data_IF_256719966256
#
_entry.id   IF_256719966256
#
_cell.length_a   1.000
_cell.length_b   1.000
_cell.length_c   1.000
_cell.angle_alpha   90.00
_cell.angle_beta   90.00
_cell.angle_gamma   90.00
#
_symmetry.space_group_name_H-M   'P 1'
#
loop_
_entity.id
_entity.type
_entity.pdbx_description
1 polymer ?
#
# COMPACT_ATOMS: atom_id res chain seq x y z
N UNK A 1 23.85 -12.99 -20.36
CA UNK A 1 22.02 -12.81 -20.08
C UNK A 1 21.98 -13.58 -18.76
N UNK A 2 21.82 -12.80 -17.24
CA UNK A 2 21.54 -13.33 -16.36
C UNK A 2 20.15 -13.80 -16.41
N UNK A 3 20.00 -15.44 -16.16
CA UNK A 3 18.74 -16.08 -16.30
C UNK A 3 17.92 -15.70 -14.51
N UNK A 4 16.67 -14.27 -14.93
CA UNK A 4 16.22 -14.01 -13.57
C UNK A 4 15.20 -15.38 -13.62
N UNK A 5 15.62 -15.94 -12.33
CA UNK A 5 14.66 -17.23 -12.05
C UNK A 5 13.63 -16.40 -11.24
N UNK A 6 12.02 -16.37 -11.49
CA UNK A 6 10.89 -15.84 -10.59
C UNK A 6 10.54 -16.67 -9.82
N UNK A 7 11.07 -16.75 -8.12
CA UNK A 7 10.52 -17.60 -6.90
C UNK A 7 9.46 -17.11 -6.70
N UNK A 8 8.51 -17.60 -7.19
CA UNK A 8 6.92 -17.53 -6.46
C UNK A 8 5.75 -17.62 -7.95
N UNK A 9 4.43 -17.62 -7.57
CA UNK A 9 4.03 -17.77 -8.31
C UNK A 9 3.39 -16.00 -9.14
N UNK A 10 3.74 -15.38 -10.07
CA UNK A 10 3.18 -14.50 -10.74
C UNK A 10 2.15 -13.30 -9.89
N UNK A 11 1.71 -12.86 -10.11
CA UNK A 11 0.87 -11.56 -9.47
C UNK A 11 -0.44 -12.16 -10.74
N UNK A 12 -1.43 -12.06 -10.63
CA UNK A 12 -2.44 -12.12 -11.54
C UNK A 12 -2.86 -10.82 -12.29
N UNK A 13 -2.84 -9.98 -12.79
CA UNK A 13 -3.08 -8.78 -13.39
C UNK A 13 -2.90 -7.69 -13.07
N UNK A 14 -1.67 -7.74 -12.77
CA UNK A 14 -0.70 -6.72 -12.79
C UNK A 14 -0.21 -6.29 -14.17
N UNK A 15 -0.01 -5.10 -14.94
CA UNK A 15 0.61 -4.54 -15.75
C UNK A 15 2.30 -4.76 -15.82
N UNK A 16 2.32 -5.31 -16.67
CA UNK A 16 4.30 -5.49 -16.67
C UNK A 16 4.58 -4.65 -17.52
N UNK A 17 5.35 -3.99 -17.82
CA UNK A 17 6.33 -3.22 -18.66
C UNK A 17 7.43 -3.86 -18.94
N UNK A 18 8.01 -3.95 -19.99
CA UNK A 18 9.36 -4.29 -20.33
C UNK A 18 10.48 -3.26 -20.19
N UNK A 19 11.86 -3.70 -19.92
CA UNK A 19 13.02 -2.63 -19.55
C UNK A 19 12.87 -1.97 -21.42
N UNK A 20 13.29 -0.55 -20.64
CA UNK A 20 13.51 0.41 -21.80
C UNK A 20 14.24 -0.01 -22.46
N UNK A 21 14.83 0.04 -24.00
CA UNK A 21 15.91 -0.42 -24.85
C UNK A 21 16.96 0.22 -24.74
N UNK A 22 18.29 0.08 -24.15
CA UNK A 22 19.42 0.88 -23.79
C UNK A 22 19.46 1.14 -22.34
N UNK A 23 18.15 1.17 -21.71
CA UNK A 23 18.14 1.19 -20.15
C UNK A 23 19.64 0.58 -19.21
N UNK A 24 20.53 1.30 -18.82
CA UNK A 24 21.38 0.65 -17.39
C UNK A 24 20.44 0.48 -16.24
N UNK A 25 19.64 0.98 -15.86
CA UNK A 25 18.80 1.50 -14.54
C UNK A 25 18.65 -0.09 -14.32
N UNK A 26 18.88 -0.38 -12.88
CA UNK A 26 18.37 -1.64 -12.23
C UNK A 26 17.01 -1.95 -12.03
N UNK A 27 16.37 -1.20 -12.38
CA UNK A 27 14.67 -0.91 -12.00
C UNK A 27 14.17 0.11 -13.02
N UNK A 28 12.73 -0.02 -13.26
CA UNK A 28 12.43 0.87 -14.26
C UNK A 28 10.96 1.01 -13.71
N UNK A 29 9.86 2.64 -14.00
CA UNK A 29 9.34 2.36 -13.05
C UNK A 29 8.17 2.06 -14.31
N UNK A 30 6.97 2.27 -13.97
CA UNK A 30 5.68 2.33 -14.86
C UNK A 30 5.85 3.23 -15.63
N UNK A 31 5.32 3.68 -16.57
CA UNK A 31 5.31 4.80 -17.50
C UNK A 31 4.16 5.67 -17.00
N UNK A 32 3.12 5.34 -16.60
CA UNK A 32 2.05 5.87 -15.99
C UNK A 32 2.44 6.47 -14.47
N UNK A 33 3.56 5.85 -13.98
CA UNK A 33 3.47 6.89 -12.60
C UNK A 33 3.89 8.07 -12.40
N UNK A 34 3.38 8.57 -11.50
CA UNK A 34 2.53 8.22 -10.35
C UNK A 34 1.01 7.74 -10.79
N UNK A 35 0.98 6.45 -10.19
CA UNK A 35 -0.34 5.76 -9.88
C UNK A 35 -1.34 6.38 -8.99
N UNK A 36 -1.06 6.89 -7.69
CA UNK A 36 -1.53 7.42 -6.95
C UNK A 36 -1.39 8.62 -6.63
N UNK A 37 -1.80 9.90 -6.66
CA UNK A 37 -1.86 11.44 -6.77
C UNK A 37 -1.55 11.79 -4.94
N UNK A 38 -1.00 12.59 -4.86
CA UNK A 38 -0.83 13.14 -3.67
C UNK A 38 -2.44 13.88 -2.92
N UNK A 39 -3.14 13.87 -3.73
CA UNK A 39 -4.76 14.55 -3.84
C UNK A 39 -5.71 12.99 -4.01
N UNK A 40 -5.12 11.84 -3.61
CA UNK A 40 -6.07 11.22 -3.99
C UNK A 40 -7.27 11.01 -2.73
N UNK A 41 -6.99 11.49 -1.82
CA UNK A 41 -8.43 11.81 -1.05
C UNK A 41 -8.66 13.09 -0.78
N UNK A 42 -9.67 13.81 -0.41
CA UNK A 42 -10.50 14.94 -0.22
C UNK A 42 -9.10 15.89 0.68
N UNK A 43 -8.92 15.24 1.71
CA UNK A 43 -8.29 15.76 2.63
C UNK A 43 -6.34 15.68 2.59
N UNK A 44 -6.27 14.56 1.68
CA UNK A 44 -5.04 14.21 1.62
C UNK A 44 -3.76 15.57 1.25
N UNK A 45 -3.06 15.43 1.50
CA UNK A 45 -1.95 16.24 0.84
C UNK A 45 -0.84 15.37 0.63
N UNK A 46 -0.24 14.12 1.00
CA UNK A 46 1.01 13.70 0.40
C UNK A 46 0.45 11.93 0.58
N UNK A 47 0.86 11.21 -0.48
CA UNK A 47 0.14 9.61 -0.05
C UNK A 47 1.54 9.00 -0.67
N UNK A 48 2.80 8.31 0.16
CA UNK A 48 4.01 7.69 0.53
C UNK A 48 3.89 6.23 1.54
N UNK A 49 4.62 5.36 1.22
CA UNK A 49 5.02 4.01 2.96
C UNK A 49 3.84 3.19 2.24
N UNK A 50 3.47 2.64 1.27
CA UNK A 50 1.89 1.81 1.23
C UNK A 50 2.79 0.36 1.36
N UNK A 51 1.75 -0.01 1.83
CA UNK A 51 1.70 -2.05 1.83
C UNK A 51 0.81 -2.51 0.55
N UNK A 52 0.90 -3.40 0.07
CA UNK A 52 0.44 -4.01 -1.00
C UNK A 52 0.55 -5.37 -0.48
N UNK A 53 -1.05 -6.04 -0.94
CA UNK A 53 -1.06 -7.37 -0.46
C UNK A 53 -1.96 -8.26 -1.84
N UNK A 54 -1.73 -9.27 -2.35
CA UNK A 54 -2.79 -10.13 -3.19
C UNK A 54 -3.90 -10.23 -2.08
N UNK A 55 -5.42 -10.13 -2.84
CA UNK A 55 -6.15 -9.86 -1.96
C UNK A 55 -7.56 -10.20 -3.03
N UNK A 56 -7.91 -11.33 -2.66
CA UNK A 56 -9.11 -11.70 -3.19
C UNK A 56 -10.54 -11.51 -2.72
N UNK A 57 -11.10 -10.57 -2.77
CA UNK A 57 -13.18 -10.47 -2.68
C UNK A 57 -13.51 -9.57 -3.24
N UNK A 58 -14.74 -10.59 -3.87
CA UNK A 58 -15.66 -9.74 -4.80
C UNK A 58 -14.59 -9.62 -6.31
N UNK A 59 -14.78 -8.05 -6.70
CA UNK A 59 -13.81 -7.67 -7.42
C UNK A 59 -12.82 -7.53 -7.64
N UNK A 60 -12.17 -7.09 -5.85
CA UNK A 60 -10.78 -6.82 -5.96
C UNK A 60 -9.38 -8.24 -5.52
N UNK A 61 -8.58 -7.64 -6.27
CA UNK A 61 -7.74 -8.41 -6.68
C UNK A 61 -5.99 -8.24 -5.49
N UNK A 62 -6.14 -6.81 -4.91
CA UNK A 62 -4.83 -6.70 -4.07
C UNK A 62 -5.96 -6.00 -3.38
N UNK A 63 -5.25 -5.85 -2.45
CA UNK A 63 -5.55 -4.74 -0.86
C UNK A 63 -4.04 -4.03 -0.44
N UNK A 64 -4.34 -2.77 0.04
CA UNK A 64 -3.58 -1.97 0.85
C UNK A 64 -3.59 -1.46 1.90
N UNK A 65 -2.81 -0.73 2.57
CA UNK A 65 -2.81 0.00 3.73
C UNK A 65 -1.74 1.16 3.73
N UNK A 66 -2.36 2.29 3.36
CA UNK A 66 -1.91 3.41 2.88
C UNK A 66 -1.83 4.70 3.41
N UNK A 67 -0.35 5.47 3.71
CA UNK A 67 -0.33 6.35 4.66
C UNK A 67 -0.43 7.75 3.94
N UNK A 68 -1.80 8.72 4.36
CA UNK A 68 -2.04 9.61 3.36
C UNK A 68 -1.80 10.53 4.59
N UNK A 69 -0.80 11.71 4.60
CA UNK A 69 -0.65 12.72 5.40
C UNK A 69 -1.60 13.91 5.09
N UNK A 70 -2.44 14.11 5.72
CA UNK A 70 -3.46 15.09 5.77
C UNK A 70 -3.25 16.92 5.63
N UNK A 71 -3.87 17.66 5.09
CA UNK A 71 -3.73 19.22 4.99
C UNK A 71 -2.85 19.73 6.27
N UNK A 72 -3.28 19.23 7.46
CA UNK A 72 -2.65 19.35 8.92
C UNK A 72 -1.71 18.63 9.15
N UNK A 73 -0.85 18.11 8.39
CA UNK A 73 0.05 17.40 8.36
C UNK A 73 0.24 16.46 9.50
N UNK A 74 -0.68 15.98 9.84
CA UNK A 74 -0.97 14.77 10.47
C UNK A 74 -1.10 13.23 9.63
N UNK A 75 -0.36 12.37 10.24
CA UNK A 75 -0.33 10.73 9.63
C UNK A 75 -1.83 10.02 9.47
N UNK A 76 -2.11 10.01 8.52
CA UNK A 76 -3.26 8.86 8.68
C UNK A 76 -2.82 7.77 8.10
N UNK A 77 -3.54 6.60 8.00
CA UNK A 77 -3.59 5.41 7.33
C UNK A 77 -5.06 4.93 7.10
N UNK A 78 -5.40 4.94 5.64
CA UNK A 78 -6.20 4.29 4.73
C UNK A 78 -6.39 2.92 4.15
N UNK A 79 -7.55 2.38 4.23
CA UNK A 79 -7.27 1.29 3.36
C UNK A 79 -8.02 1.47 2.13
N UNK A 80 -7.39 0.46 1.29
CA UNK A 80 -7.38 0.47 -0.15
C UNK A 80 -7.78 -0.73 -0.97
N UNK A 81 -8.44 -0.46 -1.84
CA UNK A 81 -8.80 -1.64 -3.03
C UNK A 81 -8.16 -1.61 -4.38
N UNK A 82 -7.92 -2.53 -5.13
CA UNK A 82 -7.33 -2.60 -6.69
C UNK A 82 -7.52 -4.10 -7.46
N UNK A 83 -8.79 -4.00 -8.55
CA UNK A 83 -8.45 -4.82 -9.44
C UNK A 83 -7.13 -5.12 -9.94
N UNK A 84 -6.36 -4.46 -10.28
CA UNK A 84 -5.02 -4.23 -11.18
C UNK A 84 -3.84 -3.88 -10.69
N UNK A 85 -4.14 -3.40 -9.32
CA UNK A 85 -2.88 -2.96 -8.44
C UNK A 85 -2.61 -1.46 -9.32
N UNK A 86 -2.81 -0.85 -10.44
CA UNK A 86 -3.15 0.72 -11.02
C UNK A 86 -3.98 1.48 -10.46
N UNK A 87 -4.68 1.14 -10.64
CA UNK A 87 -6.25 1.83 -10.16
C UNK A 87 -6.70 1.45 -8.90
N UNK A 88 -6.99 2.38 -7.72
CA UNK A 88 -7.07 2.16 -6.53
C UNK A 88 -8.03 2.62 -6.07
N UNK A 89 -9.00 2.33 -5.38
CA UNK A 89 -10.07 2.76 -4.36
C UNK A 89 -9.73 2.78 -3.07
N UNK A 90 -9.08 3.65 -2.47
CA UNK A 90 -8.69 4.22 -1.41
C UNK A 90 -9.85 4.76 -0.81
N UNK A 91 -10.13 4.41 0.67
CA UNK A 91 -11.23 4.81 1.69
C UNK A 91 -11.31 5.99 2.03
N UNK A 92 -12.12 6.96 2.15
CA UNK A 92 -11.97 8.39 2.94
C UNK A 92 -11.83 7.83 4.25
N UNK A 93 -12.27 7.40 4.92
CA UNK A 93 -12.26 6.89 6.18
C UNK A 93 -10.95 6.53 7.11
N UNK A 94 -10.65 7.04 7.66
CA UNK A 94 -9.03 6.18 9.05
C UNK A 94 -9.44 5.30 8.98
N UNK A 95 -8.61 4.46 8.88
CA UNK A 95 -8.30 3.25 9.54
C UNK A 95 -8.60 2.59 11.06
N UNK A 96 -9.93 2.14 11.29
CA UNK A 96 -9.78 2.25 13.11
C UNK A 96 -9.35 0.57 13.42
N UNK A 97 -8.05 0.93 14.58
CA UNK A 97 -7.68 -0.14 14.95
C UNK A 97 -8.52 -0.11 16.29
N UNK A 98 -9.54 -1.50 16.54
CA UNK A 98 -9.97 -2.05 17.90
C UNK A 98 -9.65 -3.00 18.42
N UNK A 99 -9.76 -2.99 19.88
CA UNK A 99 -9.36 -4.04 20.51
C UNK A 99 -7.78 -3.91 21.17
N UNK A 100 -7.59 -2.83 20.84
CA UNK A 100 -6.11 -2.16 21.67
C UNK A 100 -5.89 -3.55 22.99
N UNK A 101 -4.95 -3.38 23.21
CA UNK A 101 -3.70 -3.71 24.72
C UNK A 101 -3.82 -2.42 25.16
N UNK A 102 -4.29 -2.24 26.37
CA UNK A 102 -4.67 -1.70 27.35
C UNK A 102 -2.96 -0.95 27.48
N UNK A 103 -2.24 -1.66 27.59
CA UNK A 103 -0.44 -1.57 27.86
C UNK A 103 0.32 -0.87 26.77
N UNK A 104 -0.38 -1.27 25.67
CA UNK A 104 0.27 -0.41 24.80
C UNK A 104 -0.35 1.26 24.63
N UNK A 105 -1.35 1.35 25.01
CA UNK A 105 -1.89 2.89 25.57
C UNK A 105 -2.84 3.20 24.21
N UNK A 106 -2.82 4.40 24.01
CA UNK A 106 -3.44 4.76 22.72
C UNK A 106 -2.81 5.64 22.08
N UNK A 107 -2.11 5.36 21.05
CA UNK A 107 -1.19 5.99 19.56
C UNK A 107 -2.06 7.00 19.34
N UNK A 108 -1.30 7.92 19.09
CA UNK A 108 -1.62 9.38 18.22
C UNK A 108 -1.94 9.23 16.74
N UNK A 109 -0.35 8.58 16.60
CA UNK A 109 -0.48 8.15 14.68
C UNK A 109 0.28 6.87 14.49
N UNK A 110 -0.37 6.27 13.30
CA UNK A 110 0.35 5.16 12.63
C UNK A 110 1.00 5.64 11.57
N UNK A 111 2.12 5.39 11.20
CA UNK A 111 2.58 4.89 9.59
C UNK A 111 3.49 4.32 9.43
N UNK A 112 4.28 3.96 7.97
CA UNK A 112 4.79 3.60 7.40
C UNK A 112 4.72 1.94 7.77
N UNK A 113 3.21 1.46 6.91
CA UNK A 113 2.98 -0.01 7.23
C UNK A 113 3.18 -1.07 6.69
N UNK A 114 3.73 -2.31 6.70
CA UNK A 114 3.56 -3.38 6.11
C UNK A 114 2.57 -4.71 5.87
N UNK A 115 2.09 -4.99 5.33
CA UNK A 115 1.44 -5.89 5.12
C UNK A 115 1.49 -7.56 4.71
N UNK A 116 1.22 -8.64 5.92
CA UNK A 116 1.73 -10.26 5.03
C UNK A 116 0.29 -10.59 5.34
N UNK A 117 0.31 -11.31 4.32
CA UNK A 117 -0.47 -12.68 4.69
C UNK A 117 0.15 -14.36 5.41
N UNK A 118 -0.78 -14.72 6.48
CA UNK A 118 -0.40 -15.48 7.27
C UNK A 118 -1.61 -16.51 7.50
N UNK A 119 -1.69 -17.53 6.84
CA UNK A 119 -3.09 -18.33 6.43
C UNK A 119 -3.60 -17.46 5.67
N UNK A 120 -4.80 -17.59 6.72
CA UNK A 120 -6.08 -17.10 6.48
C UNK A 120 -6.19 -15.43 7.04
N UNK A 121 -5.85 -14.99 7.35
CA UNK A 121 -5.61 -13.73 8.34
C UNK A 121 -4.38 -12.64 7.71
N UNK A 122 -4.88 -11.45 7.05
CA UNK A 122 -3.93 -10.08 7.00
C UNK A 122 -2.91 -9.78 8.38
N UNK A 123 -2.00 -9.67 8.64
CA UNK A 123 -1.54 -8.86 9.64
C UNK A 123 -0.64 -7.44 8.98
N UNK A 124 -1.26 -6.34 9.70
CA UNK A 124 -0.66 -5.25 9.64
C UNK A 124 0.29 -4.77 10.80
N UNK A 125 1.51 -4.38 10.55
CA UNK A 125 2.25 -3.82 11.31
C UNK A 125 2.48 -2.39 11.09
N UNK A 126 2.75 -0.95 12.20
CA UNK A 126 2.53 0.25 12.00
C UNK A 126 3.87 0.34 12.74
N UNK A 127 4.55 1.57 12.34
CA UNK A 127 5.49 1.97 13.38
C UNK A 127 4.09 3.35 14.02
N UNK A 128 4.17 3.79 15.20
CA UNK A 128 3.42 4.29 15.58
C UNK A 128 4.59 5.29 17.38
N UNK A 129 3.88 6.16 17.01
CA UNK A 129 4.40 7.61 18.61
C UNK A 129 3.37 7.51 19.45
N UNK A 130 3.89 7.34 20.55
CA UNK A 130 2.76 7.57 21.85
C UNK A 130 3.17 9.05 22.46
N UNK A 131 1.95 9.53 22.67
CA UNK A 131 2.12 11.02 23.40
C UNK A 131 3.69 11.12 24.18
#
# INVERSE_FOLDING_TARGET
>A
MSNLKIMGPALPDMPWEERPAGSKEVMWRYSANPIIGRDALSTSNSVFNSAVVPFKKGKYNYAGVFRCDDTNRRMRIHAGFSVDGIDWDIREEDFKLVGGDAEIGQWVYGYDPRVAKIGDKYYVCLLYTSP
#
